data_IF_419367922122
#
_entry.id   IF_419367922122
#
_cell.length_a   1.000
_cell.length_b   1.000
_cell.length_c   1.000
_cell.angle_alpha   90.00
_cell.angle_beta   90.00
_cell.angle_gamma   90.00
#
_symmetry.space_group_name_H-M   'P 1'
#
loop_
_entity.id
_entity.type
_entity.pdbx_description
1 polymer ?
#
# COMPACT_ATOMS: atom_id res chain seq x y z
N UNK A 1 -13.63 25.40 17.83
CA UNK A 1 -12.51 24.64 17.98
C UNK A 1 -12.64 23.37 17.11
N UNK A 2 -11.44 23.11 16.64
CA UNK A 2 -11.48 22.13 15.85
C UNK A 2 -11.94 20.90 16.11
N UNK A 3 -12.71 19.99 15.29
CA UNK A 3 -13.19 18.40 15.95
C UNK A 3 -12.16 17.63 16.24
N UNK A 4 -11.05 17.53 15.22
CA UNK A 4 -9.94 17.07 15.59
C UNK A 4 -9.14 17.08 16.94
N UNK A 5 -9.00 18.22 17.22
CA UNK A 5 -8.63 18.57 18.97
C UNK A 5 -9.20 18.54 20.01
N UNK A 6 -10.52 18.64 19.66
CA UNK A 6 -11.73 17.96 20.87
C UNK A 6 -11.66 16.03 20.58
N UNK A 7 -11.25 15.50 19.62
CA UNK A 7 -11.36 14.15 19.41
C UNK A 7 -9.54 13.87 20.23
N UNK A 8 -9.15 14.46 19.88
CA UNK A 8 -7.51 14.55 20.50
C UNK A 8 -7.88 14.32 22.25
N UNK A 9 -8.33 15.27 22.86
CA UNK A 9 -8.51 15.80 23.94
C UNK A 9 -9.75 14.87 24.48
N UNK A 10 -10.54 14.27 24.05
CA UNK A 10 -11.42 12.81 25.12
C UNK A 10 -10.26 11.85 24.86
N UNK A 11 -9.17 11.25 23.70
CA UNK A 11 -8.45 10.42 23.74
C UNK A 11 -7.22 10.74 25.22
N UNK A 12 -6.94 11.71 25.04
CA UNK A 12 -5.94 12.25 25.44
C UNK A 12 -6.56 11.70 27.35
N UNK A 13 -7.32 12.28 28.10
CA UNK A 13 -8.19 11.96 28.86
C UNK A 13 -8.43 10.37 29.41
N UNK A 14 -8.59 9.50 27.84
CA UNK A 14 -8.37 8.01 28.45
C UNK A 14 -7.05 7.42 28.24
N UNK A 15 -6.13 8.29 27.74
CA UNK A 15 -4.61 7.23 27.92
C UNK A 15 -4.08 7.18 29.11
N UNK A 16 -4.68 7.62 29.96
CA UNK A 16 -3.95 7.22 31.37
C UNK A 16 -4.21 5.64 31.56
N UNK A 17 -5.65 5.40 31.02
CA UNK A 17 -6.14 3.50 31.43
C UNK A 17 -5.16 2.83 31.13
N UNK A 18 -5.38 1.46 31.46
CA UNK A 18 -4.13 0.53 31.15
C UNK A 18 -4.40 0.02 29.69
N UNK A 19 -3.30 0.00 28.82
CA UNK A 19 -3.62 -0.35 27.23
C UNK A 19 -3.90 -2.30 27.49
N UNK A 20 -4.94 -2.80 26.88
CA UNK A 20 -5.31 -4.21 27.11
C UNK A 20 -4.66 -5.11 25.74
N UNK A 21 -3.84 -5.61 25.77
CA UNK A 21 -3.20 -7.04 24.61
C UNK A 21 -3.80 -7.20 23.63
N UNK A 22 -5.10 -7.46 23.78
CA UNK A 22 -6.69 -8.25 23.09
C UNK A 22 -7.23 -6.82 22.26
N UNK A 23 -7.01 -5.73 22.47
CA UNK A 23 -8.00 -5.12 21.93
C UNK A 23 -7.19 -4.43 20.59
N UNK A 24 -7.76 -4.11 19.52
CA UNK A 24 -7.53 -3.66 18.11
C UNK A 24 -8.45 -2.44 18.01
N UNK A 25 -8.04 -1.60 17.92
CA UNK A 25 -8.88 -0.46 16.98
C UNK A 25 -8.42 -0.25 15.28
N UNK A 26 -9.23 -0.39 14.57
CA UNK A 26 -9.82 -0.37 13.20
C UNK A 26 -10.12 1.55 12.82
N UNK A 27 -9.19 2.01 12.16
CA UNK A 27 -9.62 3.17 11.41
C UNK A 27 -10.59 3.41 10.27
N UNK A 28 -11.14 3.23 9.61
CA UNK A 28 -12.00 2.94 8.57
C UNK A 28 -12.09 4.74 8.42
N UNK A 29 -11.63 5.59 7.33
CA UNK A 29 -11.62 6.71 7.08
C UNK A 29 -12.26 7.00 5.74
N UNK A 30 -12.21 5.95 5.29
CA UNK A 30 -12.77 5.99 3.56
C UNK A 30 -13.77 4.85 4.13
N UNK A 31 -15.43 5.00 3.39
CA UNK A 31 -16.05 4.14 3.91
C UNK A 31 -15.95 3.13 3.04
N UNK A 32 -15.51 1.83 3.09
CA UNK A 32 -15.48 0.92 2.36
C UNK A 32 -16.59 -0.27 2.53
N UNK A 33 -17.59 0.25 3.21
CA UNK A 33 -18.71 -1.08 3.16
C UNK A 33 -17.87 -2.01 4.47
N UNK A 34 -16.75 -1.90 5.06
CA UNK A 34 -15.86 -3.43 5.22
C UNK A 34 -15.19 -4.09 4.90
N UNK A 35 -14.89 -4.01 3.26
CA UNK A 35 -14.06 -4.73 2.91
C UNK A 35 -12.51 -3.99 2.97
N UNK A 36 -11.64 -4.44 1.91
CA UNK A 36 -10.21 -4.02 2.26
C UNK A 36 -9.07 -4.47 3.40
N UNK A 37 -8.75 -3.55 3.60
CA UNK A 37 -7.09 -4.58 3.69
C UNK A 37 -7.35 -4.41 5.60
N UNK A 38 -7.92 -3.36 6.23
CA UNK A 38 -8.32 -3.37 7.81
C UNK A 38 -9.14 -4.45 7.97
N UNK A 39 -10.48 -4.97 7.18
CA UNK A 39 -11.20 -6.19 7.47
C UNK A 39 -10.62 -7.03 6.59
N UNK A 40 -9.83 -7.74 6.39
CA UNK A 40 -9.29 -8.89 5.14
C UNK A 40 -7.99 -9.20 6.51
N UNK A 41 -7.40 -8.47 7.29
CA UNK A 41 -6.67 -8.31 8.76
C UNK A 41 -7.45 -9.10 10.14
N UNK A 42 -8.87 -8.60 10.10
CA UNK A 42 -9.69 -9.16 10.94
C UNK A 42 -10.14 -10.45 10.89
N UNK A 43 -10.45 -10.34 8.92
CA UNK A 43 -10.93 -11.89 9.31
C UNK A 43 -9.94 -12.68 9.23
N UNK A 44 -9.01 -12.47 8.84
CA UNK A 44 -7.30 -13.96 9.19
C UNK A 44 -7.29 -14.10 10.63
N UNK A 45 -7.48 -12.85 11.43
CA UNK A 45 -7.39 -13.10 12.72
C UNK A 45 -8.73 -14.02 13.37
N UNK A 46 -9.74 -13.08 13.13
CA UNK A 46 -11.17 -14.71 13.33
C UNK A 46 -10.44 -16.03 12.92
N UNK A 47 -10.04 -16.17 11.84
CA UNK A 47 -9.80 -17.28 11.13
C UNK A 47 -8.64 -18.24 12.03
N UNK A 48 -8.21 -17.92 12.29
CA UNK A 48 -7.08 -17.87 13.35
C UNK A 48 -7.21 -18.22 14.68
N UNK A 49 -8.25 -17.81 14.80
CA UNK A 49 -9.25 -17.98 16.52
C UNK A 49 -8.36 -17.38 17.40
N UNK A 50 -8.09 -16.02 16.81
CA UNK A 50 -6.99 -15.56 17.88
C UNK A 50 -8.25 -14.65 18.99
N UNK A 51 -7.93 -14.48 20.41
CA UNK A 51 -8.87 -13.98 21.14
C UNK A 51 -8.70 -12.01 21.48
N UNK A 52 -9.50 -11.48 19.87
CA UNK A 52 -8.77 -10.35 19.85
C UNK A 52 -10.29 -10.07 19.81
N UNK A 53 -10.49 -8.47 20.24
CA UNK A 53 -11.61 -7.58 20.61
C UNK A 53 -11.20 -6.10 19.15
N UNK A 54 -11.89 -6.10 18.45
CA UNK A 54 -12.04 -5.25 17.00
C UNK A 54 -12.85 -4.20 17.69
N UNK A 55 -12.63 -2.81 17.48
CA UNK A 55 -13.23 -1.59 17.51
C UNK A 55 -13.52 -0.43 16.48
N UNK A 56 -13.97 -0.37 15.65
CA UNK A 56 -14.00 0.30 14.41
C UNK A 56 -14.13 1.56 14.83
N UNK A 57 -13.83 2.92 14.22
CA UNK A 57 -14.41 3.84 13.85
C UNK A 57 -14.27 4.24 12.45
N UNK A 58 -15.46 4.89 12.01
CA UNK A 58 -15.96 4.93 10.61
C UNK A 58 -15.74 6.80 10.47
N UNK A 59 -15.37 6.87 8.69
CA UNK A 59 -16.26 8.35 8.60
C UNK A 59 -17.01 8.84 8.88
N UNK A 60 -18.61 8.31 9.03
CA UNK A 60 -19.73 8.89 9.45
C UNK A 60 -19.66 8.72 10.85
N UNK A 61 -18.54 8.31 11.66
CA UNK A 61 -18.71 8.88 12.92
C UNK A 61 -18.40 10.38 13.45
N UNK A 62 -17.80 10.83 12.75
CA UNK A 62 -17.03 12.45 12.41
C UNK A 62 -18.06 13.50 12.06
N UNK A 63 -19.30 13.02 11.01
CA UNK A 63 -19.92 13.70 10.28
C UNK A 63 -20.54 14.12 11.75
N UNK A 64 -20.41 15.92 11.49
CA UNK A 64 -21.56 16.68 12.52
C UNK A 64 -22.56 17.18 11.75
N UNK A 65 -23.62 16.64 12.59
CA UNK A 65 -25.11 16.99 11.80
C UNK A 65 -25.74 16.16 13.45
N UNK A 66 -27.24 16.99 12.99
CA UNK A 66 -28.19 16.90 14.56
C UNK A 66 -28.32 15.56 14.87
N UNK A 67 -28.35 15.14 12.96
CA UNK A 67 -28.89 13.10 13.26
C UNK A 67 -27.73 12.49 13.98
N UNK A 68 -26.67 13.26 13.46
CA UNK A 68 -25.54 12.25 14.34
C UNK A 68 -25.18 12.32 15.49
N UNK A 69 -26.15 13.20 16.66
CA UNK A 69 -25.16 13.31 17.96
C UNK A 69 -25.29 12.00 18.72
N UNK A 70 -25.83 11.01 18.69
CA UNK A 70 -25.28 9.71 19.47
C UNK A 70 -24.15 9.21 18.90
N UNK A 71 -23.82 9.40 17.51
CA UNK A 71 -22.61 8.67 16.87
C UNK A 71 -21.49 9.88 17.57
N UNK A 72 -21.25 11.03 17.16
CA UNK A 72 -19.97 11.69 18.09
C UNK A 72 -20.06 11.25 19.55
N UNK A 73 -21.44 11.37 20.32
CA UNK A 73 -21.22 11.26 21.47
C UNK A 73 -20.31 9.65 22.27
N UNK A 74 -20.72 8.90 20.97
CA UNK A 74 -20.30 7.67 21.43
C UNK A 74 -18.63 7.87 20.55
N UNK A 75 -18.34 8.67 19.79
CA UNK A 75 -16.99 8.80 19.41
C UNK A 75 -16.17 9.27 20.46
N UNK A 76 -16.68 10.42 21.27
CA UNK A 76 -16.03 11.07 21.71
C UNK A 76 -15.74 10.73 23.66
N UNK A 77 -16.54 9.39 23.54
CA UNK A 77 -16.71 8.48 24.86
C UNK A 77 -16.07 7.25 24.56
N UNK A 78 -16.61 6.59 24.11
CA UNK A 78 -16.45 4.92 23.93
C UNK A 78 -15.38 4.76 23.04
N UNK A 79 -15.71 5.25 21.81
CA UNK A 79 -14.73 5.00 20.60
C UNK A 79 -13.34 5.17 21.21
N UNK A 80 -12.79 6.78 22.02
CA UNK A 80 -12.18 7.12 22.24
C UNK A 80 -11.47 6.45 23.40
N UNK A 81 -12.23 5.85 24.21
CA UNK A 81 -11.81 4.94 25.49
C UNK A 81 -11.35 3.69 24.79
N UNK A 82 -11.91 3.22 23.64
CA UNK A 82 -11.39 1.82 23.15
C UNK A 82 -10.03 2.06 22.27
N UNK A 83 -10.17 3.35 21.67
CA UNK A 83 -8.87 3.73 20.79
C UNK A 83 -7.62 4.12 21.89
N UNK A 84 -7.88 4.41 23.01
CA UNK A 84 -6.68 4.95 23.97
C UNK A 84 -6.30 3.82 24.62
N UNK A 85 -6.89 2.62 24.73
CA UNK A 85 -6.60 1.47 25.59
C UNK A 85 -6.11 0.43 24.33
N UNK A 86 -5.88 0.54 23.35
CA UNK A 86 -5.74 -0.72 22.36
C UNK A 86 -4.65 -0.38 22.37
N UNK A 87 -3.99 -1.78 22.20
CA UNK A 87 -2.69 -2.50 21.51
C UNK A 87 -1.73 -2.13 20.65
N UNK A 88 -3.41 -2.23 19.76
CA UNK A 88 -2.56 -2.11 18.06
C UNK A 88 -4.04 -1.22 17.44
N UNK A 89 -3.24 -0.47 16.75
CA UNK A 89 -4.43 0.60 15.91
C UNK A 89 -4.56 0.46 14.36
N UNK A 90 -4.83 0.08 13.59
CA UNK A 90 -4.85 -0.09 12.26
C UNK A 90 -5.50 1.13 11.43
N UNK A 91 -4.99 2.34 10.63
CA UNK A 91 -5.31 2.98 9.94
C UNK A 91 -5.32 2.58 8.24
N UNK A 92 -6.71 3.17 7.55
CA UNK A 92 -6.54 3.20 6.23
C UNK A 92 -6.21 4.45 5.32
N UNK A 93 -5.93 5.60 5.93
CA UNK A 93 -5.65 6.79 5.65
C UNK A 93 -5.23 7.61 6.61
N UNK A 94 -5.04 8.53 6.68
CA UNK A 94 -4.20 9.69 7.47
C UNK A 94 -5.68 9.87 8.12
N UNK A 95 -5.25 9.99 9.96
CA UNK A 95 -6.33 10.29 11.02
C UNK A 95 -5.76 11.94 11.52
N UNK A 96 -5.95 12.77 11.20
CA UNK A 96 -5.58 14.20 11.16
C UNK A 96 -6.08 13.90 13.01
N UNK A 97 -6.68 13.68 13.67
CA UNK A 97 -6.55 13.75 15.38
C UNK A 97 -5.13 13.20 15.65
N UNK A 98 -4.27 12.55 15.34
CA UNK A 98 -3.32 11.96 16.11
C UNK A 98 -2.30 13.08 15.60
N UNK A 99 -2.24 14.00 15.00
CA UNK A 99 -1.70 15.19 15.31
C UNK A 99 -1.74 15.84 17.05
N UNK A 100 -2.41 15.27 17.29
CA UNK A 100 -2.80 16.38 18.89
C UNK A 100 -3.11 15.31 20.01
N UNK A 101 -2.72 13.99 19.41
CA UNK A 101 -2.87 12.83 20.75
C UNK A 101 -1.53 12.15 20.99
N UNK A 102 -1.30 12.11 22.31
CA UNK A 102 -0.24 10.98 23.02
C UNK A 102 -0.46 9.99 22.90
N UNK A 103 -0.73 9.16 22.04
CA UNK A 103 -0.34 7.54 22.14
C UNK A 103 0.67 6.93 23.09
N UNK A 104 0.08 6.05 23.53
CA UNK A 104 0.88 5.02 24.98
C UNK A 104 2.19 4.57 23.80
N UNK A 105 3.20 4.54 24.57
CA UNK A 105 4.38 3.95 23.73
C UNK A 105 3.88 1.99 23.89
N UNK A 106 3.37 1.81 24.75
CA UNK A 106 2.46 0.14 24.75
C UNK A 106 1.90 0.23 23.08
N UNK A 107 1.33 1.16 22.66
CA UNK A 107 0.32 1.15 21.34
C UNK A 107 1.34 1.07 20.17
N UNK A 108 0.82 -0.02 19.28
CA UNK A 108 1.80 -0.11 17.98
C UNK A 108 0.50 0.58 16.82
N UNK A 109 0.83 1.89 16.00
CA UNK A 109 0.20 2.21 15.03
C UNK A 109 0.42 1.55 13.47
N UNK A 110 -0.38 1.06 12.86
CA UNK A 110 0.02 0.68 11.39
C UNK A 110 -0.60 1.31 10.65
N UNK A 111 -0.63 2.36 9.75
CA UNK A 111 -0.64 3.11 8.59
C UNK A 111 -0.74 1.73 7.16
N UNK A 112 -2.22 1.18 6.89
CA UNK A 112 -1.70 0.50 5.71
C UNK A 112 -1.95 0.98 4.59
N UNK A 113 -2.77 2.21 4.43
CA UNK A 113 -2.75 3.38 2.93
C UNK A 113 -4.31 2.93 2.60
N UNK A 114 -4.55 3.05 1.25
CA UNK A 114 -5.73 2.99 0.68
C UNK A 114 -5.71 2.45 -0.89
N UNK A 115 -4.29 2.57 -0.96
CA UNK A 115 -3.62 2.79 -2.41
C UNK A 115 -2.67 1.78 -2.40
N UNK A 116 -2.42 0.53 -3.64
CA UNK A 116 -1.44 -0.14 -3.87
C UNK A 116 -0.61 0.18 -4.43
N UNK A 117 0.74 -0.04 -4.45
CA UNK A 117 2.07 0.70 -5.59
C UNK A 117 2.05 1.67 -4.52
N UNK A 118 3.60 3.16 -5.84
CA UNK A 118 3.49 4.44 -5.43
C UNK A 118 3.65 4.62 -7.09
N UNK A 119 2.60 4.50 -7.79
CA UNK A 119 2.63 5.20 -8.88
C UNK A 119 2.22 6.86 -9.25
N UNK A 120 1.76 7.18 -8.85
CA UNK A 120 1.36 8.95 -8.28
C UNK A 120 2.20 9.10 -7.06
N UNK A 121 2.79 10.74 -7.50
CA UNK A 121 3.23 11.10 -5.69
C UNK A 121 2.12 11.44 -4.78
N UNK A 122 1.93 11.21 -3.70
CA UNK A 122 0.83 11.63 -3.22
C UNK A 122 1.88 12.19 -1.18
N UNK A 123 1.05 12.67 -0.64
CA UNK A 123 1.29 13.19 0.72
C UNK A 123 2.16 14.43 0.36
N UNK A 124 3.45 14.18 1.56
CA UNK A 124 4.32 14.86 1.29
C UNK A 124 5.61 14.77 0.48
N UNK A 125 5.02 13.80 -0.92
CA UNK A 125 5.77 13.85 -1.58
C UNK A 125 5.85 15.14 -2.77
N UNK A 126 4.30 15.62 -2.74
CA UNK A 126 3.57 16.41 -3.68
C UNK A 126 3.60 17.70 -2.84
N UNK A 127 3.17 18.75 -3.40
CA UNK A 127 3.47 20.12 -3.39
C UNK A 127 1.74 20.65 -2.35
N UNK A 128 2.48 20.54 -0.72
CA UNK A 128 1.38 21.11 0.01
C UNK A 128 1.74 22.11 0.88
N UNK A 129 0.92 22.71 1.04
CA UNK A 129 0.98 24.07 2.00
C UNK A 129 1.42 23.76 3.25
N UNK A 130 2.49 24.39 3.70
CA UNK A 130 3.65 24.31 5.09
C UNK A 130 2.77 24.04 6.12
N UNK A 131 1.37 24.37 6.39
CA UNK A 131 0.33 24.03 7.77
C UNK A 131 -0.07 22.94 7.20
N UNK A 132 -0.25 22.26 6.38
CA UNK A 132 -0.60 20.58 5.95
C UNK A 132 0.36 20.20 6.18
N UNK A 133 1.42 19.88 5.60
CA UNK A 133 2.51 18.89 5.83
C UNK A 133 3.58 19.22 7.03
N UNK A 134 3.51 20.43 7.71
CA UNK A 134 3.22 20.47 9.24
C UNK A 134 2.56 19.34 9.71
N UNK A 135 1.50 19.62 9.67
CA UNK A 135 0.04 19.03 10.38
C UNK A 135 0.91 17.02 10.29
N UNK A 136 0.83 16.89 9.00
CA UNK A 136 1.19 15.50 8.12
C UNK A 136 2.36 15.06 8.58
N UNK A 137 3.05 15.60 8.93
CA UNK A 137 4.59 15.16 10.00
C UNK A 137 3.95 14.53 11.26
N UNK A 138 3.58 15.48 11.73
CA UNK A 138 2.80 15.38 13.34
C UNK A 138 1.92 13.94 13.38
N UNK A 139 1.22 13.91 12.59
CA UNK A 139 0.02 12.65 12.40
C UNK A 139 1.12 11.50 12.42
N UNK A 140 2.05 11.28 11.53
CA UNK A 140 3.07 10.30 10.94
C UNK A 140 4.16 10.14 12.28
N UNK A 141 4.38 10.83 13.35
CA UNK A 141 5.13 10.99 13.99
C UNK A 141 4.89 9.99 15.14
N UNK A 142 3.63 9.52 15.36
CA UNK A 142 2.84 8.90 16.27
C UNK A 142 2.60 7.65 14.86
N UNK A 143 2.40 7.12 14.11
CA UNK A 143 2.79 6.22 13.14
C UNK A 143 3.86 4.76 13.43
N UNK A 144 3.80 3.71 13.99
CA UNK A 144 5.02 2.69 14.23
C UNK A 144 5.41 2.29 13.05
N UNK A 145 4.57 1.71 12.31
CA UNK A 145 4.40 0.88 11.27
C UNK A 145 3.71 1.38 9.58
N UNK A 146 4.01 1.74 8.47
CA UNK A 146 3.25 1.90 7.28
C UNK A 146 3.99 0.73 6.68
N UNK A 147 2.59 0.09 5.99
CA UNK A 147 2.76 -1.00 5.62
C UNK A 147 2.93 -0.64 3.73
N UNK A 148 4.07 -1.42 3.04
CA UNK A 148 3.71 -1.61 1.67
C UNK A 148 4.02 -3.02 0.68
N UNK A 149 3.22 -2.38 -0.10
CA UNK A 149 3.06 -3.93 -1.06
C UNK A 149 4.50 -4.46 -1.96
N UNK A 150 5.76 -3.33 -1.71
CA UNK A 150 6.90 -3.83 -2.42
C UNK A 150 8.20 -3.17 -1.54
N UNK A 151 9.15 -3.88 -1.56
CA UNK A 151 10.30 -3.37 -1.26
C UNK A 151 11.00 -2.17 -2.13
N UNK A 152 10.37 -2.70 -3.86
CA UNK A 152 11.08 -1.17 -4.19
C UNK A 152 10.58 0.63 -4.27
N UNK A 153 9.24 0.29 -3.33
CA UNK A 153 8.32 1.71 -2.90
C UNK A 153 8.49 1.80 -1.56
N UNK A 154 9.28 1.62 -1.21
CA UNK A 154 9.68 1.78 0.50
C UNK A 154 10.15 2.88 0.80
N UNK A 155 10.99 3.69 -0.31
CA UNK A 155 11.55 5.11 -0.45
C UNK A 155 10.67 6.14 -0.65
N UNK A 156 9.93 5.76 -1.71
CA UNK A 156 8.10 6.65 -2.07
C UNK A 156 7.55 6.71 -1.18
N UNK A 157 7.26 5.37 -0.48
CA UNK A 157 6.01 5.86 1.02
C UNK A 157 6.96 6.74 2.00
N UNK A 158 8.08 6.34 2.42
CA UNK A 158 8.82 7.59 3.10
C UNK A 158 8.77 8.72 2.94
N UNK A 159 9.06 8.63 2.01
CA UNK A 159 8.99 10.57 1.66
C UNK A 159 7.18 10.93 1.53
N UNK A 160 6.39 10.23 1.08
CA UNK A 160 4.95 10.88 0.94
C UNK A 160 4.32 10.81 2.61
N UNK A 161 4.91 9.74 3.63
CA UNK A 161 4.48 9.67 5.13
C UNK A 161 5.44 10.27 5.64
N UNK A 162 6.69 11.38 5.07
CA UNK A 162 7.34 11.91 5.83
C UNK A 162 8.14 11.55 7.17
N UNK A 163 8.26 9.98 6.94
CA UNK A 163 8.80 9.50 8.29
C UNK A 163 9.94 8.70 7.69
N UNK A 164 10.99 8.24 8.96
CA UNK A 164 12.26 7.14 7.89
C UNK A 164 11.78 6.10 7.28
N UNK A 165 12.88 5.62 6.46
CA UNK A 165 11.98 4.55 5.39
C UNK A 165 12.25 3.18 6.28
N UNK A 166 13.17 3.17 7.42
CA UNK A 166 12.89 1.91 8.54
C UNK A 166 11.38 2.00 8.86
N UNK A 167 10.37 2.86 8.75
CA UNK A 167 9.22 2.63 9.87
C UNK A 167 8.34 2.08 8.25
N UNK A 168 8.57 1.72 7.20
CA UNK A 168 8.52 1.35 6.06
C UNK A 168 8.36 -0.06 6.19
N UNK A 169 7.52 -0.67 6.10
CA UNK A 169 7.36 -2.36 5.97
C UNK A 169 7.04 -2.76 5.01
N UNK A 170 7.85 -3.82 3.90
CA UNK A 170 7.38 -4.23 2.83
C UNK A 170 6.86 -5.58 2.96
N UNK A 171 5.65 -5.93 3.57
CA UNK A 171 5.39 -7.39 4.46
C UNK A 171 3.84 -7.61 2.98
N UNK A 172 3.55 -6.50 1.85
CA UNK A 172 2.46 -7.06 1.06
C UNK A 172 1.10 -5.92 1.49
N UNK A 173 0.35 -6.26 0.46
CA UNK A 173 -0.98 -5.51 1.07
C UNK A 173 -2.04 -6.13 0.71
N UNK A 174 -2.90 -6.25 2.31
CA UNK A 174 -3.95 -7.29 2.45
C UNK A 174 -4.88 -7.41 1.21
N UNK A 175 -5.54 -6.30 0.76
CA UNK A 175 -6.38 -6.09 -0.54
C UNK A 175 -6.14 -6.83 -1.55
N UNK A 176 -4.82 -7.34 -1.81
CA UNK A 176 -4.35 -7.41 -3.15
C UNK A 176 -3.94 -9.03 -2.66
N UNK A 177 -4.85 -9.50 -1.89
CA UNK A 177 -4.94 -11.17 -1.75
C UNK A 177 -6.45 -12.07 -2.04
N UNK A 178 -7.35 -10.66 -2.28
CA UNK A 178 -8.31 -10.72 -2.74
C UNK A 178 -8.21 -11.65 -4.91
N UNK A 179 -7.84 -10.61 -5.30
CA UNK A 179 -7.10 -11.12 -6.33
C UNK A 179 -6.56 -12.90 -6.79
N UNK A 180 -5.91 -13.22 -5.69
CA UNK A 180 -5.46 -15.03 -5.59
C UNK A 180 -6.06 -15.61 -4.69
N UNK A 181 -7.44 -15.42 -4.84
CA UNK A 181 -8.16 -16.11 -4.34
C UNK A 181 -9.11 -16.88 -5.20
N UNK A 182 -10.22 -18.00 -5.29
CA UNK A 182 -10.49 -18.26 -6.15
C UNK A 182 -12.11 -17.58 -5.82
N UNK A 183 -12.50 -16.81 -6.99
CA UNK A 183 -13.86 -16.48 -7.15
C UNK A 183 -14.81 -16.78 -8.07
N UNK A 184 -16.09 -17.01 -7.68
CA UNK A 184 -17.11 -17.50 -8.81
C UNK A 184 -17.59 -16.22 -9.35
N UNK A 185 -16.91 -15.16 -10.29
CA UNK A 185 -16.84 -14.56 -11.21
C UNK A 185 -18.02 -14.80 -11.72
N UNK A 186 -18.73 -15.86 -12.32
CA UNK A 186 -20.01 -15.86 -13.37
C UNK A 186 -21.06 -15.59 -12.61
N UNK A 187 -21.57 -15.76 -11.37
CA UNK A 187 -22.67 -14.82 -10.61
C UNK A 187 -22.53 -13.59 -10.86
N UNK A 188 -21.97 -12.87 -10.71
CA UNK A 188 -21.31 -11.47 -10.63
C UNK A 188 -21.73 -11.04 -12.05
N UNK A 189 -20.68 -11.69 -13.16
CA UNK A 189 -20.97 -11.41 -14.15
C UNK A 189 -22.41 -11.21 -15.31
N UNK A 190 -23.24 -12.68 -14.63
CA UNK A 190 -24.70 -12.98 -14.71
C UNK A 190 -25.74 -11.83 -14.28
N UNK A 191 -25.27 -11.07 -12.90
CA UNK A 191 -26.09 -9.91 -12.65
C UNK A 191 -25.75 -9.16 -13.24
N UNK A 192 -24.64 -8.54 -13.61
CA UNK A 192 -24.18 -7.86 -14.45
C UNK A 192 -25.06 -7.56 -15.81
N UNK A 193 -24.58 -8.53 -16.72
CA UNK A 193 -25.69 -8.82 -18.31
C UNK A 193 -27.45 -8.41 -17.87
N UNK A 194 -27.47 -9.32 -16.93
CA UNK A 194 -29.07 -8.61 -16.14
C UNK A 194 -29.45 -7.28 -16.23
N UNK A 195 -28.47 -6.78 -16.10
CA UNK A 195 -28.81 -5.22 -15.59
C UNK A 195 -28.20 -4.55 -16.87
N UNK A 196 -27.26 -4.87 -17.39
CA UNK A 196 -26.60 -4.24 -19.01
C UNK A 196 -26.68 -5.03 -20.21
N UNK A 197 -28.27 -5.84 -20.52
CA UNK A 197 -28.24 -6.72 -21.82
C UNK A 197 -27.10 -6.85 -22.83
N UNK A 198 -26.62 -5.44 -23.07
CA UNK A 198 -25.55 -5.28 -23.85
C UNK A 198 -23.82 -6.13 -23.60
N UNK A 199 -24.11 -6.06 -22.60
CA UNK A 199 -22.84 -7.11 -22.09
C UNK A 199 -22.75 -8.86 -22.66
N UNK A 200 -23.73 -9.28 -22.96
CA UNK A 200 -24.20 -10.49 -22.83
C UNK A 200 -23.14 -11.23 -24.36
N UNK A 201 -22.35 -11.77 -24.03
CA UNK A 201 -21.09 -12.59 -24.79
C UNK A 201 -19.99 -11.73 -25.02
N UNK A 202 -20.15 -10.39 -24.65
CA UNK A 202 -18.99 -9.74 -25.38
C UNK A 202 -17.91 -10.13 -24.03
N UNK A 203 -16.57 -9.15 -24.86
CA UNK A 203 -15.56 -8.70 -23.36
C UNK A 203 -15.90 -7.24 -23.13
N UNK A 204 -15.29 -7.41 -21.93
CA UNK A 204 -15.54 -5.84 -21.10
C UNK A 204 -14.27 -5.09 -20.78
N UNK A 205 -14.21 -4.14 -21.70
CA UNK A 205 -13.12 -3.21 -21.34
C UNK A 205 -13.74 -2.30 -20.09
N UNK A 206 -13.12 -1.68 -19.29
CA UNK A 206 -13.41 -1.24 -18.08
C UNK A 206 -12.38 0.47 -18.34
N UNK A 207 -13.18 1.40 -18.74
CA UNK A 207 -12.89 2.33 -18.57
C UNK A 207 -12.78 3.63 -17.18
N UNK A 208 -11.86 3.79 -16.72
CA UNK A 208 -11.52 4.30 -15.31
C UNK A 208 -10.48 5.16 -15.48
N UNK A 209 -10.86 6.66 -15.54
CA UNK A 209 -10.71 7.82 -15.96
C UNK A 209 -10.09 8.46 -14.25
N UNK A 210 -9.05 8.95 -13.87
CA UNK A 210 -8.54 9.48 -13.07
C UNK A 210 -9.56 11.21 -13.12
N UNK A 211 -9.88 11.89 -11.64
CA UNK A 211 -10.23 13.13 -11.79
C UNK A 211 -8.99 13.67 -11.84
N UNK A 212 -9.72 15.49 -12.30
CA UNK A 212 -8.55 16.66 -12.89
C UNK A 212 -8.94 17.36 -11.59
N UNK A 213 -7.51 17.88 -10.83
CA UNK A 213 -7.78 18.94 -9.69
C UNK A 213 -8.41 20.18 -10.54
N UNK A 214 -7.76 20.78 -11.71
CA UNK A 214 -8.85 21.50 -11.94
C UNK A 214 -10.13 20.83 -12.71
N UNK A 215 -11.28 21.64 -12.02
CA UNK A 215 -13.11 22.17 -12.36
C UNK A 215 -13.24 21.47 -13.37
N UNK A 216 -12.34 22.83 -14.69
CA UNK A 216 -13.31 22.60 -15.89
C UNK A 216 -12.69 21.38 -16.91
N UNK A 217 -11.42 20.89 -16.30
CA UNK A 217 -10.90 19.49 -17.12
C UNK A 217 -11.68 18.53 -16.47
N UNK A 218 -11.78 18.45 -15.40
CA UNK A 218 -12.81 17.33 -14.82
C UNK A 218 -14.19 17.12 -15.22
N UNK A 219 -14.61 18.83 -15.95
CA UNK A 219 -16.22 18.47 -16.34
C UNK A 219 -16.25 17.85 -17.30
N UNK A 220 -14.78 17.88 -18.53
CA UNK A 220 -14.58 18.32 -20.10
C UNK A 220 -14.07 16.55 -20.16
N UNK A 221 -13.59 16.06 -19.15
CA UNK A 221 -13.44 14.47 -19.05
C UNK A 221 -13.92 13.41 -19.82
N UNK A 222 -15.13 13.26 -19.59
CA UNK A 222 -15.96 12.40 -20.53
C UNK A 222 -15.80 12.51 -22.14
N UNK A 223 -16.22 14.08 -22.60
CA UNK A 223 -16.23 14.65 -23.37
C UNK A 223 -14.86 14.29 -24.64
N UNK A 224 -13.65 14.08 -23.98
CA UNK A 224 -12.70 13.53 -24.90
C UNK A 224 -12.62 11.96 -25.41
N UNK A 225 -13.42 11.18 -24.37
CA UNK A 225 -14.21 9.82 -25.38
C UNK A 225 -15.38 9.45 -25.97
N UNK A 226 -14.84 9.15 -27.87
CA UNK A 226 -16.05 9.03 -28.31
C UNK A 226 -16.63 7.97 -28.29
N UNK A 227 -17.79 7.34 -27.72
CA UNK A 227 -18.12 6.46 -27.40
C UNK A 227 -18.90 5.73 -28.55
N UNK A 228 -19.26 7.20 -29.05
CA UNK A 228 -20.11 6.00 -30.75
C UNK A 228 -18.72 5.50 -31.55
N UNK A 229 -17.69 6.32 -31.30
CA UNK A 229 -16.73 6.10 -32.42
C UNK A 229 -15.93 4.40 -31.61
N UNK A 230 -15.87 4.19 -30.28
CA UNK A 230 -15.73 2.67 -29.76
C UNK A 230 -16.58 1.91 -29.87
N UNK A 231 -18.08 1.92 -30.11
CA UNK A 231 -18.88 1.05 -30.24
C UNK A 231 -19.07 1.03 -31.99
N UNK A 232 -19.05 1.70 -32.41
CA UNK A 232 -18.51 1.43 -34.07
C UNK A 232 -17.17 0.36 -34.74
N UNK A 233 -16.32 0.87 -33.99
CA UNK A 233 -15.24 0.01 -33.70
C UNK A 233 -15.12 -0.84 -33.27
N UNK A 234 -15.17 -1.39 -32.09
CA UNK A 234 -14.86 -2.57 -31.42
C UNK A 234 -16.11 -2.95 -30.51
N UNK A 235 -17.19 -2.80 -31.00
CA UNK A 235 -18.56 -2.55 -30.02
C UNK A 235 -18.94 -4.30 -30.56
N UNK A 236 -18.73 -5.12 -32.03
CA UNK A 236 -19.03 -6.23 -32.09
C UNK A 236 -18.59 -7.26 -31.36
N UNK A 237 -17.18 -7.02 -30.36
CA UNK A 237 -16.64 -7.90 -29.64
C UNK A 237 -16.47 -7.43 -28.36
N UNK A 238 -16.50 -5.91 -27.82
CA UNK A 238 -16.57 -5.13 -26.67
C UNK A 238 -17.46 -5.10 -26.37
N UNK A 239 -18.41 -4.65 -25.21
CA UNK A 239 -19.04 -3.82 -23.94
C UNK A 239 -18.13 -2.76 -23.27
N UNK A 240 -18.06 -1.80 -23.75
CA UNK A 240 -17.21 -0.66 -22.70
C UNK A 240 -18.12 -0.48 -21.75
N UNK A 241 -17.56 -0.68 -20.48
CA UNK A 241 -18.45 0.06 -19.23
C UNK A 241 -17.19 1.18 -18.57
N UNK A 242 -18.13 2.04 -17.76
CA UNK A 242 -17.43 3.56 -17.24
C UNK A 242 -17.68 3.14 -15.45
N UNK A 243 -16.35 3.34 -15.12
CA UNK A 243 -16.27 3.60 -13.58
C UNK A 243 -15.57 5.27 -13.10
N UNK A 244 -16.49 5.82 -13.02
CA UNK A 244 -15.88 7.15 -12.18
C UNK A 244 -15.77 6.95 -10.99
N UNK A 245 -14.22 7.95 -10.86
CA UNK A 245 -14.07 8.38 -9.42
C UNK A 245 -14.83 8.94 -8.75
N UNK A 246 -15.01 8.43 -7.02
CA UNK A 246 -15.90 9.39 -6.70
C UNK A 246 -15.85 10.78 -6.51
N UNK A 247 -14.59 11.08 -6.78
CA UNK A 247 -14.77 12.61 -6.91
C UNK A 247 -15.13 13.14 -7.94
N UNK A 248 -15.76 12.47 -9.16
CA UNK A 248 -15.82 13.14 -10.40
C UNK A 248 -17.68 13.33 -10.36
N UNK A 249 -18.20 14.50 -10.06
CA UNK A 249 -19.65 14.62 -9.86
C UNK A 249 -20.15 15.52 -11.02
N UNK A 250 -19.01 15.87 -12.02
CA UNK A 250 -19.87 16.55 -12.49
C UNK A 250 -20.15 16.41 -14.43
N UNK A 251 -19.58 14.69 -14.26
CA UNK A 251 -19.72 14.17 -15.88
C UNK A 251 -20.88 13.27 -15.44
N UNK A 252 -21.45 13.06 -16.69
CA UNK A 252 -22.31 11.54 -16.73
C UNK A 252 -22.14 10.83 -17.60
N UNK A 253 -21.99 9.47 -17.58
CA UNK A 253 -21.86 8.62 -18.27
C UNK A 253 -23.15 8.48 -19.30
N UNK A 254 -22.89 8.53 -20.70
CA UNK A 254 -23.76 8.31 -21.46
C UNK A 254 -24.87 6.89 -21.19
N UNK A 255 -26.30 7.30 -21.51
CA UNK A 255 -27.35 6.16 -21.13
C UNK A 255 -27.18 5.00 -22.00
N UNK A 256 -26.60 5.02 -23.49
CA UNK A 256 -26.20 3.65 -23.83
C UNK A 256 -25.30 2.85 -23.21
N UNK A 257 -24.11 3.18 -22.45
CA UNK A 257 -22.90 3.27 -21.83
C UNK A 257 -23.11 2.51 -20.24
N UNK A 258 -22.81 1.06 -19.99
CA UNK A 258 -22.89 0.82 -18.67
C UNK A 258 -21.86 1.30 -17.82
N UNK A 259 -23.33 2.04 -16.82
CA UNK A 259 -22.30 3.30 -15.63
C UNK A 259 -22.19 2.35 -14.66
N UNK A 260 -20.59 2.08 -14.17
CA UNK A 260 -20.51 1.10 -12.60
C UNK A 260 -19.98 1.70 -11.98
N UNK A 261 -20.04 3.18 -12.03
CA UNK A 261 -19.82 4.21 -10.90
C UNK A 261 -19.99 3.67 -9.32
N UNK A 262 -20.81 3.22 -9.29
CA UNK A 262 -21.92 2.67 -8.18
C UNK A 262 -21.96 1.78 -8.03
N UNK A 263 -20.87 0.61 -8.93
CA UNK A 263 -20.39 -0.68 -8.21
C UNK A 263 -20.13 -0.80 -6.73
N UNK A 264 -20.38 -1.48 -6.02
CA UNK A 264 -19.64 -1.10 -4.32
C UNK A 264 -17.79 -1.83 -4.33
N UNK A 265 -18.08 -2.75 -4.78
CA UNK A 265 -16.74 -3.54 -4.72
C UNK A 265 -15.85 -3.63 -6.20
N UNK A 266 -14.92 -2.42 -6.13
CA UNK A 266 -14.11 -2.50 -7.50
C UNK A 266 -12.90 -3.65 -7.79
N UNK A 267 -13.09 -4.67 -6.64
CA UNK A 267 -12.18 -5.66 -6.72
C UNK A 267 -12.99 -6.66 -7.90
N UNK A 268 -14.36 -7.02 -7.67
CA UNK A 268 -14.99 -7.82 -8.30
C UNK A 268 -15.53 -7.63 -9.75
N UNK A 269 -15.16 -6.08 -9.65
CA UNK A 269 -15.45 -5.68 -11.49
C UNK A 269 -13.72 -5.91 -12.04
N UNK A 270 -12.83 -5.57 -11.41
CA UNK A 270 -11.23 -5.96 -11.96
C UNK A 270 -11.79 -7.34 -12.32
N UNK A 271 -11.90 -8.28 -11.60
CA UNK A 271 -11.92 -9.38 -11.92
C UNK A 271 -12.49 -10.15 -12.91
N UNK A 272 -13.50 -9.32 -13.22
CA UNK A 272 -14.46 -9.28 -14.63
C UNK A 272 -14.28 -8.53 -15.95
N UNK A 273 -13.39 -7.79 -15.57
CA UNK A 273 -12.96 -6.78 -16.72
C UNK A 273 -11.78 -7.66 -17.04
N UNK A 274 -11.75 -7.62 -18.87
CA UNK A 274 -11.14 -7.90 -19.86
C UNK A 274 -9.65 -7.16 -20.24
N UNK A 275 -9.76 -6.20 -20.27
CA UNK A 275 -9.25 -5.10 -20.53
C UNK A 275 -9.39 -3.71 -19.66
N UNK A 276 -8.65 -3.42 -19.51
CA UNK A 276 -8.77 -1.97 -18.41
C UNK A 276 -8.14 -0.91 -19.18
N UNK A 277 -8.84 0.40 -19.50
CA UNK A 277 -8.44 1.60 -20.33
C UNK A 277 -8.89 2.50 -18.98
N UNK A 278 -7.06 3.38 -18.77
CA UNK A 278 -6.89 3.75 -17.67
C UNK A 278 -6.40 5.38 -18.72
N UNK A 279 -5.66 6.12 -17.46
CA UNK A 279 -4.82 7.24 -17.76
C UNK A 279 -3.52 7.42 -16.72
N UNK A 280 -3.98 7.73 -15.28
CA UNK A 280 -2.59 8.02 -14.18
C UNK A 280 -3.40 7.36 -13.04
N UNK A 281 -4.56 6.45 -13.24
CA UNK A 281 -5.04 6.31 -12.13
C UNK A 281 -4.47 5.18 -11.59
N UNK A 282 -3.84 4.90 -10.27
CA UNK A 282 -3.98 3.80 -9.54
C UNK A 282 -4.21 2.17 -9.54
N UNK A 283 -5.89 2.44 -10.12
CA UNK A 283 -6.50 1.35 -10.73
C UNK A 283 -5.33 -0.03 -11.46
N UNK A 284 -4.45 0.85 -12.02
CA UNK A 284 -3.73 0.03 -13.00
C UNK A 284 -2.85 -0.58 -12.11
N UNK A 285 -2.54 -0.10 -10.78
CA UNK A 285 -1.47 -1.38 -9.62
C UNK A 285 -2.31 -2.30 -9.19
N UNK A 286 -3.47 -2.57 -8.89
CA UNK A 286 -4.23 -3.23 -8.66
C UNK A 286 -4.42 -4.05 -9.93
N UNK A 287 -5.13 -3.49 -11.13
CA UNK A 287 -5.20 -4.66 -12.01
C UNK A 287 -4.09 -5.39 -12.74
N UNK A 288 -2.96 -4.91 -12.75
CA UNK A 288 -1.39 -5.78 -13.41
C UNK A 288 -1.72 -6.66 -12.63
N UNK A 289 -1.90 -7.10 -11.27
CA UNK A 289 -2.29 -8.20 -10.77
C UNK A 289 -2.54 -9.13 -11.09
N UNK A 290 -3.64 -8.83 -11.96
CA UNK A 290 -4.28 -9.94 -13.04
C UNK A 290 -3.56 -10.29 -14.19
N UNK A 291 -2.11 -10.22 -14.40
CA UNK A 291 -1.72 -10.03 -16.19
C UNK A 291 -2.52 -9.80 -16.81
N UNK A 292 -3.62 -9.01 -17.30
CA UNK A 292 -4.35 -8.81 -18.00
C UNK A 292 -3.93 -7.27 -18.89
N UNK A 293 -4.98 -7.08 -19.93
CA UNK A 293 -4.11 -5.73 -21.25
C UNK A 293 -4.60 -4.53 -20.22
N UNK A 294 -3.94 -3.64 -20.36
CA UNK A 294 -3.70 -2.28 -19.71
C UNK A 294 -3.51 -1.24 -20.62
N UNK A 295 -4.54 -0.50 -21.05
CA UNK A 295 -3.99 0.53 -22.28
C UNK A 295 -3.98 2.23 -21.48
N UNK A 296 -3.52 2.78 -21.57
CA UNK A 296 -3.31 4.70 -21.25
C UNK A 296 -4.03 4.93 -21.98
N UNK A 297 -5.21 5.78 -21.56
CA UNK A 297 -5.97 6.86 -22.76
C UNK A 297 -5.64 7.89 -22.20
N UNK A 298 -4.25 8.81 -22.46
CA UNK A 298 -4.21 10.49 -21.81
C UNK A 298 -3.97 10.92 -23.09
N UNK A 299 -5.03 11.89 -23.37
CA UNK A 299 -5.47 12.13 -24.35
C UNK A 299 -4.89 14.10 -23.82
N UNK A 300 -4.86 14.07 -22.66
CA UNK A 300 -3.79 15.56 -22.14
C UNK A 300 -2.63 15.49 -21.11
N UNK A 301 -2.17 14.05 -21.82
CA UNK A 301 -1.10 13.73 -21.31
C UNK A 301 0.17 15.02 -20.85
N UNK A 302 0.18 16.09 -22.01
CA UNK A 302 1.54 17.05 -21.71
C UNK A 302 0.63 18.14 -20.21
N UNK A 303 -0.69 18.38 -20.38
CA UNK A 303 -1.23 19.07 -19.47
C UNK A 303 -0.74 18.11 -17.94
N UNK A 304 -1.05 17.05 -17.94
CA UNK A 304 -1.23 16.51 -16.84
C UNK A 304 0.22 15.87 -15.73
N UNK A 305 0.99 16.13 -16.89
CA UNK A 305 2.65 15.85 -16.62
C UNK A 305 2.96 16.99 -15.90
N UNK A 306 2.46 18.38 -16.58
CA UNK A 306 3.42 19.80 -16.28
C UNK A 306 2.28 20.43 -14.89
N UNK A 307 0.95 19.65 -14.44
CA UNK A 307 0.60 20.33 -14.03
C UNK A 307 -0.25 19.92 -12.61
N UNK A 308 -0.22 18.31 -12.64
CA UNK A 308 -0.61 17.40 -11.63
C UNK A 308 0.56 16.85 -10.72
N UNK A 309 0.36 16.33 -9.76
CA UNK A 309 1.23 15.47 -8.86
C UNK A 309 2.39 15.08 -9.26
N UNK A 310 2.58 14.71 -10.39
CA UNK A 310 3.71 13.63 -11.15
C UNK A 310 3.84 12.34 -10.44
N UNK A 311 4.63 11.68 -10.95
CA UNK A 311 4.99 10.46 -10.47
C UNK A 311 6.23 10.75 -9.90
N UNK A 312 6.24 8.91 -9.19
CA UNK A 312 7.50 8.36 -8.75
C UNK A 312 8.35 8.05 -9.59
N UNK A 313 8.04 7.29 -10.84
CA UNK A 313 9.10 6.98 -11.52
C UNK A 313 8.78 7.81 -13.05
N UNK A 314 9.60 7.23 -14.02
CA UNK A 314 9.07 8.06 -15.82
C UNK A 314 7.83 7.17 -15.67
N UNK A 315 6.79 7.90 -16.28
CA UNK A 315 5.45 8.00 -16.70
C UNK A 315 5.40 6.58 -18.22
N UNK A 316 6.55 7.00 -19.25
CA UNK A 316 6.36 6.14 -20.22
C UNK A 316 7.07 4.91 -20.44
N UNK A 317 8.27 5.14 -19.37
CA UNK A 317 9.37 3.91 -19.14
C UNK A 317 8.70 2.82 -18.63
N UNK A 318 7.95 3.35 -17.63
CA UNK A 318 7.13 2.32 -16.44
C UNK A 318 5.56 2.06 -16.59
N UNK A 319 5.27 2.55 -17.95
CA UNK A 319 4.09 1.88 -18.61
C UNK A 319 3.29 0.99 -18.58
N UNK A 320 2.37 0.32 -17.91
CA UNK A 320 2.38 -0.79 -18.09
C UNK A 320 1.55 -1.27 -19.67
N UNK A 321 1.01 -0.50 -20.29
CA UNK A 321 0.89 -0.26 -21.71
C UNK A 321 0.91 0.46 -22.33
N UNK A 322 0.45 0.41 -23.81
CA UNK A 322 0.33 2.06 -24.45
C UNK A 322 0.17 2.62 -23.87
N UNK A 323 0.87 4.21 -24.42
CA UNK A 323 0.38 5.52 -24.17
C UNK A 323 -0.81 5.84 -25.00
N UNK A 324 -1.90 6.01 -25.41
CA UNK A 324 -2.30 6.15 -26.41
C UNK A 324 -3.51 7.61 -26.61
N UNK A 325 -3.20 9.14 -26.89
CA UNK A 325 -3.92 10.04 -27.05
C UNK A 325 -5.04 10.23 -27.54
N UNK A 326 -5.41 9.21 -28.95
CA UNK A 326 -6.46 9.58 -29.64
C UNK A 326 -7.07 8.19 -29.48
N UNK A 327 -8.53 8.49 -29.64
CA UNK A 327 -9.60 7.78 -30.12
C UNK A 327 -9.21 6.45 -30.90
N UNK A 328 -8.40 7.53 -32.12
CA UNK A 328 -8.31 6.09 -33.71
C UNK A 328 -7.19 5.25 -32.86
N UNK A 329 -6.22 5.82 -32.54
CA UNK A 329 -5.21 4.77 -31.74
C UNK A 329 -5.23 4.11 -30.71
N UNK A 330 -6.60 4.54 -29.99
CA UNK A 330 -7.10 3.89 -28.94
C UNK A 330 -8.34 2.62 -29.48
N UNK A 331 -8.94 2.92 -30.42
CA UNK A 331 -9.39 1.96 -31.00
C UNK A 331 -8.57 0.61 -31.98
N UNK A 332 -7.70 1.34 -32.80
CA UNK A 332 -6.63 0.75 -33.29
C UNK A 332 -6.20 0.15 -32.59
N UNK A 333 -5.46 -0.05 -31.32
CA UNK A 333 -4.61 -0.99 -30.66
C UNK A 333 -5.35 -2.32 -30.31
N UNK A 334 -6.93 -1.63 -30.06
CA UNK A 334 -7.80 -3.07 -29.18
C UNK A 334 -8.13 -3.84 -30.53
N UNK A 335 -8.26 -3.64 -31.78
CA UNK A 335 -8.52 -4.55 -32.59
C UNK A 335 -7.54 -5.10 -33.24
N UNK A 336 -6.27 -4.50 -32.66
CA UNK A 336 -4.58 -5.43 -33.14
C UNK A 336 -4.11 -6.03 -32.18
N UNK A 337 -4.82 -6.15 -30.95
CA UNK A 337 -4.69 -6.51 -29.39
C UNK A 337 -2.88 -6.11 -29.39
N UNK A 338 -2.78 -4.81 -29.92
CA UNK A 338 -1.77 -4.22 -29.68
C UNK A 338 -0.91 -3.96 -28.50
N UNK A 339 -1.35 -4.40 -27.32
CA UNK A 339 -0.73 -4.17 -25.82
C UNK A 339 0.50 -5.66 -25.17
N UNK A 340 1.31 -5.39 -25.03
CA UNK A 340 3.09 -6.32 -24.19
C UNK A 340 2.04 -6.73 -22.73
N UNK A 341 1.70 -8.02 -22.30
CA UNK A 341 1.86 -8.16 -21.18
C UNK A 341 3.21 -8.60 -20.19
N UNK A 342 4.10 -8.59 -20.71
CA UNK A 342 5.40 -8.47 -20.20
C UNK A 342 5.33 -7.18 -19.70
N UNK A 343 4.85 -5.79 -19.95
CA UNK A 343 5.18 -4.65 -19.45
C UNK A 343 4.26 -4.51 -18.30
N UNK A 344 3.32 -5.44 -18.64
CA UNK A 344 2.24 -5.05 -17.43
C UNK A 344 2.49 -6.55 -16.23
N UNK A 345 3.51 -7.48 -16.41
CA UNK A 345 3.99 -8.65 -15.37
C UNK A 345 5.11 -7.07 -14.84
N UNK A 346 5.62 -6.49 -15.73
CA UNK A 346 6.80 -5.86 -14.81
C UNK A 346 6.70 -4.65 -14.05
N UNK A 347 5.56 -3.78 -14.47
CA UNK A 347 4.67 -2.95 -13.62
C UNK A 347 4.27 -3.80 -12.61
N UNK A 348 3.59 -4.78 -12.11
CA UNK A 348 3.45 -5.50 -11.40
C UNK A 348 4.39 -6.12 -10.24
N UNK A 349 5.12 -6.44 -10.46
CA UNK A 349 6.43 -6.70 -9.80
C UNK A 349 7.36 -5.51 -9.44
N UNK A 350 7.13 -4.10 -10.15
CA UNK A 350 7.57 -2.96 -10.01
C UNK A 350 6.87 -2.30 -7.88
N UNK A 351 5.42 -2.91 -8.28
CA UNK A 351 4.83 -2.21 -7.07
C UNK A 351 4.10 -3.49 -5.99
N UNK A 352 4.46 -4.30 -6.51
CA UNK A 352 4.30 -5.83 -5.78
C UNK A 352 5.42 -6.49 -5.70
N UNK A 353 5.63 -7.68 -4.18
CA UNK A 353 6.75 -8.63 -4.30
C UNK A 353 5.76 -9.99 -3.71
N UNK A 354 4.46 -9.75 -3.62
CA UNK A 354 3.75 -11.21 -3.38
C UNK A 354 2.93 -10.95 -4.39
N UNK A 355 2.47 -12.03 -5.12
CA UNK A 355 1.41 -12.82 -5.81
C UNK A 355 1.02 -13.87 -5.51
N UNK A 356 -0.08 -13.53 -4.06
CA UNK A 356 -0.28 -15.02 -3.57
C UNK A 356 -1.51 -14.16 -2.57
N UNK A 357 -2.20 -15.08 -2.08
CA UNK A 357 -3.55 -14.54 -1.18
C UNK A 357 -3.10 -14.46 0.19
N UNK A 358 -1.69 -14.52 0.38
CA UNK A 358 -1.35 -14.51 2.18
C UNK A 358 -1.06 -13.10 3.02
N UNK A 359 -0.85 -12.26 2.51
CA UNK A 359 -0.78 -10.98 2.69
C UNK A 359 -1.38 -10.42 4.00
N UNK A 360 -2.80 -10.63 4.19
CA UNK A 360 -3.49 -10.45 5.59
C UNK A 360 -2.88 -11.18 6.61
N UNK A 361 -2.57 -12.54 5.84
CA UNK A 361 -1.69 -13.83 6.79
C UNK A 361 -0.51 -13.04 7.68
N UNK A 362 0.57 -12.60 6.56
CA UNK A 362 1.77 -12.04 6.90
C UNK A 362 1.92 -11.09 7.82
N UNK A 363 0.78 -10.01 7.80
CA UNK A 363 0.43 -9.15 8.83
C UNK A 363 -0.37 -9.47 10.12
N UNK A 364 -1.01 -10.32 10.02
CA UNK A 364 -1.46 -10.84 11.65
C UNK A 364 -0.28 -11.84 12.25
N UNK A 365 0.62 -12.26 11.58
CA UNK A 365 1.43 -13.04 12.26
C UNK A 365 1.91 -12.21 12.58
N UNK A 366 2.73 -11.05 11.77
CA UNK A 366 3.40 -9.97 12.23
C UNK A 366 3.35 -9.45 13.95
N UNK A 367 2.14 -9.13 13.91
CA UNK A 367 1.66 -8.21 15.16
C UNK A 367 1.23 -9.52 16.10
N UNK A 368 0.74 -10.51 15.64
CA UNK A 368 0.36 -11.70 16.42
C UNK A 368 0.71 -12.74 16.52
N UNK A 369 2.18 -12.58 16.71
CA UNK A 369 2.67 -13.95 16.53
C UNK A 369 2.12 -15.45 17.29
N UNK A 370 2.69 -16.50 17.33
CA UNK A 370 1.65 -17.47 17.72
C UNK A 370 2.54 -17.44 19.73
N UNK A 371 1.65 -18.03 20.40
CA UNK A 371 1.81 -17.66 21.86
C UNK A 371 1.50 -16.02 22.35
N UNK A 372 1.78 -15.09 21.69
CA UNK A 372 1.78 -13.66 21.84
C UNK A 372 0.25 -13.31 22.88
N UNK A 373 -0.54 -14.50 23.28
CA UNK A 373 -1.68 -13.80 23.61
C UNK A 373 -2.49 -14.95 24.33
N UNK A 374 -1.45 -15.74 24.94
CA UNK A 374 -1.92 -16.93 25.58
C UNK A 374 -2.62 -18.04 24.98
N UNK A 375 -2.58 -18.17 24.26
CA UNK A 375 -2.96 -19.59 22.85
C UNK A 375 -1.87 -20.45 22.48
N UNK A 376 -2.01 -21.56 23.23
CA UNK A 376 -1.30 -22.36 22.83
C UNK A 376 -2.09 -23.28 21.56
N UNK A 377 -1.14 -23.09 20.43
CA UNK A 377 -1.35 -24.36 19.52
C UNK A 377 -1.37 -23.64 18.31
N UNK A 378 0.07 -23.18 17.71
CA UNK A 378 0.36 -23.46 16.27
C UNK A 378 -0.47 -24.47 15.33
N UNK A 379 -0.67 -24.62 14.37
CA UNK A 379 -1.46 -25.01 13.30
C UNK A 379 -0.14 -25.81 12.72
N UNK A 380 -0.36 -26.94 12.29
CA UNK A 380 0.92 -27.76 12.69
C UNK A 380 1.50 -28.04 10.98
N UNK A 381 0.71 -26.72 9.93
CA UNK A 381 1.11 -26.53 8.78
C UNK A 381 1.58 -25.13 8.24
N UNK A 382 1.86 -24.10 9.83
CA UNK A 382 2.52 -22.85 9.92
C UNK A 382 3.86 -22.59 8.83
N UNK A 383 3.63 -22.88 7.94
CA UNK A 383 5.13 -22.42 7.10
C UNK A 383 5.65 -21.40 7.55
N UNK A 384 6.70 -21.05 8.14
CA UNK A 384 7.93 -19.81 8.50
C UNK A 384 7.85 -18.75 7.80
N UNK A 385 7.25 -18.16 6.68
CA UNK A 385 7.64 -17.75 5.51
C UNK A 385 8.15 -16.07 6.33
N UNK A 386 7.07 -15.67 6.78
CA UNK A 386 6.68 -13.59 7.19
C UNK A 386 8.01 -13.36 8.22
N UNK A 387 8.73 -14.60 8.63
CA UNK A 387 9.49 -14.31 9.92
C UNK A 387 11.27 -14.19 9.43
N UNK A 388 11.89 -14.60 8.67
CA UNK A 388 12.91 -15.13 8.25
C UNK A 388 13.16 -13.68 7.59
N UNK A 389 12.24 -13.21 6.89
CA UNK A 389 12.78 -12.02 5.74
C UNK A 389 12.86 -10.85 7.04
N UNK A 390 12.04 -10.81 8.25
CA UNK A 390 11.61 -9.81 8.73
C UNK A 390 12.25 -9.61 10.42
N UNK A 391 12.72 -10.84 10.57
CA UNK A 391 13.90 -11.09 11.63
C UNK A 391 14.98 -11.57 11.66
N UNK A 392 15.50 -11.15 9.76
CA UNK A 392 16.66 -11.10 9.44
C UNK A 392 16.36 -9.62 9.68
N UNK A 393 15.87 -8.42 9.42
CA UNK A 393 15.89 -7.08 9.69
C UNK A 393 16.03 -6.95 11.08
N UNK A 394 15.10 -7.03 11.99
CA UNK A 394 15.43 -6.87 13.27
C UNK A 394 16.76 -7.45 13.31
N UNK A 395 17.35 -8.74 13.39
CA UNK A 395 18.65 -8.74 13.74
C UNK A 395 19.77 -8.13 12.97
N UNK A 396 19.21 -7.13 11.92
CA UNK A 396 19.93 -6.37 11.40
C UNK A 396 20.14 -4.86 12.38
N UNK A 397 18.31 -4.87 13.17
CA UNK A 397 19.00 -3.68 13.96
C UNK A 397 19.65 -3.99 15.51
N UNK A 398 19.94 -5.08 15.33
CA UNK A 398 20.81 -5.74 16.33
C UNK A 398 21.97 -6.63 15.99
N UNK A 399 22.57 -6.10 15.07
CA UNK A 399 23.63 -6.87 14.28
C UNK A 399 25.24 -5.61 15.16
N UNK A 400 25.95 -6.17 15.66
CA UNK A 400 27.00 -5.28 15.66
C UNK A 400 28.30 -5.32 15.09
N UNK A 401 28.32 -4.17 14.91
CA UNK A 401 30.28 -3.81 13.52
C UNK A 401 31.26 -3.59 14.56
N UNK A 402 31.68 -4.87 14.13
CA UNK A 402 33.75 -4.93 14.53
C UNK A 402 34.19 -4.20 13.67
N UNK A 403 34.89 -3.18 13.18
CA UNK A 403 35.85 -2.59 12.54
C UNK A 403 36.58 -2.58 13.10
N UNK A 404 37.99 -3.04 11.87
CA UNK A 404 39.24 -3.09 12.68
C UNK A 404 40.09 -2.02 11.69
N UNK A 405 40.52 -0.80 12.21
CA UNK A 405 40.96 0.25 11.52
C UNK A 405 42.68 -0.25 10.89
N UNK A 406 42.87 0.35 9.82
CA UNK A 406 43.98 -0.17 9.00
C UNK A 406 44.84 0.14 7.93
N UNK A 407 45.71 0.36 7.59
CA UNK A 407 46.07 0.81 6.26
C UNK A 407 46.15 -0.19 5.20
N UNK A 408 44.99 -0.15 3.98
CA UNK A 408 45.07 -1.40 3.20
C UNK A 408 46.36 -1.41 1.65
N UNK A 409 47.39 -1.06 1.94
CA UNK A 409 48.82 -1.05 1.42
C UNK A 409 49.35 -2.29 1.68
N UNK A 410 50.21 -3.37 0.78
CA UNK A 410 50.62 -4.24 1.44
C UNK A 410 51.94 -3.92 1.94
N UNK A 411 52.40 -2.70 2.10
CA UNK A 411 53.63 -2.16 3.09
C UNK A 411 53.58 -2.09 4.44
N UNK A 412 52.31 -2.39 4.79
CA UNK A 412 52.17 -2.13 6.37
C UNK A 412 51.52 -3.63 6.64
N UNK A 413 51.47 -4.41 6.00
CA UNK A 413 50.80 -5.83 6.17
C UNK A 413 51.94 -6.27 7.35
N UNK A 414 51.61 -6.79 8.16
CA UNK A 414 51.79 -7.50 9.76
C UNK A 414 52.54 -6.41 10.48
N UNK A 415 52.73 -5.19 10.09
CA UNK A 415 53.29 -3.87 11.01
C UNK A 415 52.09 -3.69 12.05
N UNK A 416 52.24 -2.99 12.96
CA UNK A 416 51.70 -2.27 14.39
C UNK A 416 50.82 -1.39 13.73
N UNK A 417 51.06 -0.62 12.17
CA UNK A 417 50.19 0.22 11.98
C UNK A 417 48.51 -0.69 11.39
N UNK A 418 48.41 -1.74 11.15
CA UNK A 418 47.14 -2.80 11.09
C UNK A 418 47.08 -3.59 12.04
N UNK A 419 47.36 -3.00 13.22
CA UNK A 419 46.95 -3.84 13.98
C UNK A 419 45.26 -4.03 14.47
N UNK A 420 44.46 -3.31 13.76
CA UNK A 420 42.95 -3.66 13.85
C UNK A 420 42.65 -4.38 12.55
N UNK A 421 43.48 -4.49 11.26
CA UNK A 421 43.29 -5.70 10.49
C UNK A 421 43.24 -6.66 10.83
N UNK A 422 44.74 -6.82 11.60
CA UNK A 422 45.05 -7.82 12.04
C UNK A 422 44.03 -8.56 12.83
N UNK A 423 43.35 -8.22 14.28
CA UNK A 423 42.44 -8.39 14.85
C UNK A 423 41.06 -9.15 14.17
N UNK A 424 40.87 -7.92 12.71
CA UNK A 424 39.66 -8.84 12.28
C UNK A 424 40.20 -10.03 11.61
N UNK A 425 41.26 -10.15 11.13
CA UNK A 425 42.20 -11.63 10.68
C UNK A 425 41.79 -12.53 11.68
N UNK A 426 42.26 -12.50 13.16
CA UNK A 426 42.47 -13.44 13.88
C UNK A 426 40.74 -13.85 14.48
N UNK A 427 40.45 -13.02 14.60
CA UNK A 427 38.47 -12.90 14.72
C UNK A 427 38.12 -13.62 14.20
N UNK A 428 37.99 -13.27 12.94
CA UNK A 428 37.56 -13.90 11.70
C UNK A 428 38.38 -15.81 11.44
N UNK A 429 39.36 -15.52 11.22
CA UNK A 429 39.44 -16.87 11.85
C UNK A 429 39.10 -18.31 13.03
N UNK A 430 39.06 -17.34 14.42
CA UNK A 430 38.61 -18.19 15.47
C UNK A 430 37.31 -18.10 15.48
N UNK A 431 36.83 -17.45 14.71
CA UNK A 431 35.15 -17.77 14.70
C UNK A 431 34.68 -18.14 13.13
N UNK A 432 35.31 -18.71 12.44
CA UNK A 432 34.89 -19.21 11.75
C UNK A 432 34.19 -18.30 10.26
N UNK A 433 34.14 -17.08 10.41
CA UNK A 433 33.64 -15.97 9.73
C UNK A 433 34.55 -15.31 8.65
N UNK A 434 34.39 -15.61 7.15
CA UNK A 434 34.76 -15.02 5.92
C UNK A 434 34.72 -14.03 5.60
N UNK A 435 35.75 -12.80 5.98
CA UNK A 435 35.96 -11.23 5.55
C UNK A 435 36.46 -11.34 4.19
N UNK A 436 35.66 -11.39 2.84
CA UNK A 436 36.35 -11.53 1.52
C UNK A 436 34.81 -11.07 0.89
N UNK A 437 34.16 -10.34 1.12
CA UNK A 437 32.84 -9.19 0.54
C UNK A 437 33.87 -8.02 0.50
N UNK A 438 33.95 -7.50 -0.55
CA UNK A 438 33.82 -5.59 -1.23
C UNK A 438 32.61 -5.67 -0.96
N UNK A 439 32.03 -4.91 0.08
CA UNK A 439 31.31 -3.97 0.05
C UNK A 439 31.25 -2.60 1.20
N UNK A 440 30.72 -1.77 0.82
CA UNK A 440 30.60 -0.14 1.05
C UNK A 440 32.25 0.42 1.40
N UNK A 441 33.05 0.20 -0.02
CA UNK A 441 34.84 0.67 0.27
C UNK A 441 35.48 -0.04 1.68
N UNK A 442 35.27 -1.24 2.16
CA UNK A 442 35.53 -1.85 3.03
C UNK A 442 35.58 -3.82 2.33
N UNK A 443 36.36 -4.07 3.34
CA UNK A 443 36.29 -5.64 2.75
C UNK A 443 35.27 -6.40 4.29
N UNK A 444 34.50 -7.40 4.20
CA UNK A 444 33.58 -7.20 5.22
C UNK A 444 32.73 -9.12 5.28
N UNK A 445 32.91 -9.47 6.16
CA UNK A 445 32.43 -10.89 6.59
C UNK A 445 31.05 -10.64 7.70
N UNK A 446 30.36 -11.63 7.32
CA UNK A 446 29.23 -11.71 8.35
C UNK A 446 28.74 -12.99 9.34
N UNK A 447 28.35 -13.30 10.06
CA UNK A 447 28.54 -14.79 11.19
C UNK A 447 27.84 -14.12 12.02
N UNK A 448 27.83 -14.85 13.63
CA UNK A 448 27.59 -14.79 14.97
C UNK A 448 28.57 -15.27 15.60
N UNK A 449 28.89 -14.78 16.70
CA UNK A 449 29.74 -14.61 17.47
C UNK A 449 28.98 -14.44 18.87
N UNK A 450 28.96 -15.63 19.66
CA UNK A 450 28.47 -15.92 20.93
C UNK A 450 26.58 -15.47 20.61
N UNK A 451 25.85 -16.24 19.82
CA UNK A 451 24.82 -16.07 19.46
C UNK A 451 24.29 -14.55 19.12
N UNK A 452 25.55 -13.70 18.72
CA UNK A 452 25.03 -12.48 18.49
C UNK A 452 25.32 -12.03 16.94
N UNK A 453 24.91 -11.58 15.99
CA UNK A 453 24.98 -11.48 14.86
C UNK A 453 25.96 -10.25 14.97
N UNK A 454 27.24 -10.24 14.01
CA UNK A 454 28.07 -9.57 13.81
C UNK A 454 28.97 -9.30 12.10
N UNK A 455 28.81 -8.09 12.32
CA UNK A 455 29.76 -7.78 10.90
C UNK A 455 31.29 -6.94 10.84
N UNK A 456 32.13 -7.98 10.44
CA UNK A 456 33.53 -7.98 10.94
C UNK A 456 33.68 -7.07 9.22
N UNK A 457 34.38 -6.16 9.67
CA UNK A 457 34.36 -5.08 8.16
C UNK A 457 36.31 -4.24 8.56
N UNK A 458 36.90 -4.34 7.46
CA UNK A 458 38.54 -3.77 7.39
C UNK A 458 38.01 -2.69 6.27
N UNK A 459 37.94 -1.27 6.91
CA UNK A 459 37.74 0.25 5.36
C UNK A 459 38.73 0.01 4.94
N UNK A 460 38.90 0.01 3.54
CA UNK A 460 39.85 0.56 2.68
C UNK A 460 39.99 1.88 2.27
N UNK A 461 39.72 2.86 2.89
CA UNK A 461 39.68 4.17 2.69
C UNK A 461 40.25 5.08 3.69
#
# INVERSE_FOLDING_TARGET
MNTNKIFALAFNFFRHWKVRENRVTLIEKLDTGGVGSLFDIQKECERRGLPLSFHVIRHGDYEVSLRNLPGLFALFTKKAYYMATSAHIFLNDNFMPMAYMDIAPETTVVQLWHGMGSFKKFGGSTDLEPELLSELKQVNENVTHILASSEHIRKNYAEAFCVPEGKVLAIGCPQADYYFRNHDVREVRKRLEEQFPQMKGKKLPLYAPTFRDDAEKDRELLSHFDFEKFNRQCGEEYCLAVRLHPQIQSSKVPEQVPDLTGYPDVRELLLMTDLLIADYSSIAVEYSLLERPILLYAFDKEWYLDKDRGFYYDYEDTAPGPILTTMDDLCGCIRRQGWDIDKVKSFARLHNDFFDSQSARRVAEFYFPPGCLGTETAPENAGTFANEKYQRKETIQNMKIIAGLGNPTDQYKGTRHNVGFMAIDRLSEAEGIAVNQHKHKAMTGSGFIGGQRVLLMKPLT
#
